data_IF_248354307547
#
_entry.id   IF_248354307547
#
_cell.length_a   1.000
_cell.length_b   1.000
_cell.length_c   1.000
_cell.angle_alpha   90.00
_cell.angle_beta   90.00
_cell.angle_gamma   90.00
#
_symmetry.space_group_name_H-M   'P 1'
#
loop_
_entity.id
_entity.type
_entity.pdbx_description
1 polymer ?
#
# COMPACT_ATOMS: atom_id res chain seq x y z
N UNK A 1 32.92 -20.55 29.69
CA UNK A 1 33.76 -19.62 29.61
C UNK A 1 33.80 -17.98 28.05
N UNK A 2 33.85 -17.06 28.40
CA UNK A 2 33.42 -16.24 27.58
C UNK A 2 34.34 -16.23 26.64
N UNK A 3 34.42 -16.39 24.93
CA UNK A 3 35.61 -15.84 24.22
C UNK A 3 35.25 -14.52 23.66
N UNK A 4 36.37 -13.46 23.33
CA UNK A 4 36.69 -12.51 23.49
C UNK A 4 36.86 -12.47 21.47
N UNK A 5 36.47 -11.41 20.91
CA UNK A 5 37.30 -11.38 19.33
C UNK A 5 38.46 -10.20 19.48
N UNK A 6 39.30 -9.83 18.71
CA UNK A 6 40.29 -9.44 18.60
C UNK A 6 39.90 -8.36 17.77
N UNK A 7 39.95 -6.61 18.76
CA UNK A 7 40.15 -5.76 18.07
C UNK A 7 40.51 -5.35 16.71
N UNK A 8 41.79 -5.69 16.50
CA UNK A 8 42.21 -5.39 15.86
C UNK A 8 42.15 -6.37 14.03
N UNK A 9 42.16 -7.35 14.50
CA UNK A 9 42.41 -9.00 12.93
C UNK A 9 40.94 -9.56 13.23
N UNK A 10 40.00 -9.35 14.21
CA UNK A 10 38.62 -10.12 14.54
C UNK A 10 38.88 -11.81 14.90
N UNK A 11 40.09 -12.18 15.07
CA UNK A 11 40.06 -13.42 15.61
C UNK A 11 39.66 -13.76 17.00
N UNK A 12 38.95 -14.94 17.09
CA UNK A 12 38.62 -15.67 18.86
C UNK A 12 39.66 -15.30 19.87
N UNK A 13 39.58 -14.85 20.60
CA UNK A 13 40.35 -14.87 21.77
C UNK A 13 39.56 -16.10 23.19
N UNK A 14 40.46 -17.16 23.11
CA UNK A 14 40.26 -17.91 24.10
C UNK A 14 40.69 -17.55 25.52
N UNK A 15 40.40 -17.97 26.81
CA UNK A 15 40.89 -18.10 28.19
C UNK A 15 42.22 -17.79 28.02
N UNK A 16 42.58 -17.17 28.47
CA UNK A 16 44.59 -17.25 28.72
C UNK A 16 44.90 -16.99 27.95
N UNK A 17 44.96 -16.17 26.65
CA UNK A 17 45.85 -16.10 25.59
C UNK A 17 45.24 -14.42 25.23
N UNK A 18 46.60 -14.17 24.76
CA UNK A 18 46.49 -12.67 24.66
C UNK A 18 46.50 -11.54 25.39
N UNK A 19 46.50 -10.10 25.06
CA UNK A 19 46.58 -9.09 25.83
C UNK A 19 45.17 -8.50 26.25
N UNK A 20 45.13 -7.49 27.13
CA UNK A 20 44.32 -6.44 26.95
C UNK A 20 44.65 -4.85 26.97
N UNK A 21 44.81 -4.35 26.41
CA UNK A 21 44.70 -2.56 26.22
C UNK A 21 43.94 -1.50 26.69
N UNK A 22 43.92 -0.79 27.56
CA UNK A 22 43.10 -0.01 27.74
C UNK A 22 44.04 1.58 27.53
N UNK A 23 42.90 2.27 26.53
CA UNK A 23 43.47 3.33 26.40
C UNK A 23 43.07 4.40 27.06
N UNK A 24 43.57 5.74 27.21
CA UNK A 24 43.09 6.98 27.47
C UNK A 24 41.86 7.32 27.66
N UNK A 25 41.18 7.17 26.64
CA UNK A 25 39.57 6.90 26.92
C UNK A 25 38.57 5.94 26.93
N UNK A 26 39.16 5.46 28.00
CA UNK A 26 38.52 3.94 28.42
C UNK A 26 38.33 3.32 27.58
N UNK A 27 38.59 3.28 26.24
CA UNK A 27 38.31 2.41 25.41
C UNK A 27 38.64 0.96 25.71
N UNK A 28 38.72 -0.16 25.85
CA UNK A 28 39.33 -1.42 26.03
C UNK A 28 39.24 -2.36 24.59
N UNK A 29 40.61 -2.73 24.20
CA UNK A 29 41.15 -3.00 22.77
C UNK A 29 41.66 -4.79 23.41
N UNK A 30 41.41 -5.52 23.02
CA UNK A 30 41.84 -7.26 23.03
C UNK A 30 42.77 -7.22 22.05
N UNK A 31 43.57 -8.31 21.64
CA UNK A 31 44.91 -8.77 20.89
C UNK A 31 44.78 -10.29 21.21
N UNK A 32 44.99 -10.61 20.19
CA UNK A 32 45.17 -12.37 20.34
C UNK A 32 46.87 -12.87 20.55
N UNK A 33 47.59 -11.81 19.78
CA UNK A 33 49.02 -11.33 20.12
C UNK A 33 49.75 -10.47 19.57
N UNK A 34 50.89 -10.37 20.21
CA UNK A 34 52.22 -9.24 20.06
C UNK A 34 51.73 -8.28 18.18
N UNK A 35 51.56 -9.42 17.58
CA UNK A 35 51.52 -8.88 16.22
C UNK A 35 50.16 -8.26 15.78
N UNK A 36 48.67 -8.38 16.61
CA UNK A 36 47.71 -7.35 16.42
C UNK A 36 47.90 -6.35 17.57
N UNK A 37 48.54 -6.44 18.46
CA UNK A 37 49.15 -5.19 19.50
C UNK A 37 49.96 -4.53 18.39
N UNK A 38 50.80 -4.80 18.08
CA UNK A 38 52.30 -4.16 17.44
C UNK A 38 51.35 -3.25 16.08
N UNK A 39 50.73 -3.62 15.32
CA UNK A 39 50.04 -3.00 14.19
C UNK A 39 49.05 -1.87 15.00
N UNK A 40 48.14 -2.32 15.66
CA UNK A 40 47.55 -1.40 16.40
C UNK A 40 48.39 -0.45 17.22
N UNK A 41 49.03 -0.20 17.51
CA UNK A 41 50.24 0.90 18.24
C UNK A 41 50.80 1.85 16.78
N UNK A 42 50.92 0.93 16.02
CA UNK A 42 51.76 1.73 14.56
C UNK A 42 50.36 2.01 13.84
N UNK A 43 49.36 2.38 14.45
CA UNK A 43 48.02 2.90 13.41
C UNK A 43 47.46 2.72 12.34
N UNK A 44 47.83 1.10 12.06
CA UNK A 44 47.69 0.76 10.49
C UNK A 44 46.07 0.53 10.78
N UNK A 45 45.60 0.86 9.57
CA UNK A 45 43.93 0.52 9.74
C UNK A 45 44.01 -1.45 9.14
N UNK A 46 43.17 -2.09 9.84
CA UNK A 46 42.51 -2.88 9.57
C UNK A 46 42.60 -3.70 8.19
N UNK A 47 41.49 -2.73 7.68
CA UNK A 47 40.79 -2.51 6.02
C UNK A 47 41.80 -2.89 5.05
N UNK A 48 43.45 -2.29 5.44
CA UNK A 48 44.40 -2.18 4.22
C UNK A 48 45.20 -3.44 4.26
N UNK A 49 44.71 -4.38 5.31
CA UNK A 49 46.04 -5.51 5.86
C UNK A 49 44.76 -7.00 5.67
N UNK A 50 45.38 -7.72 4.80
CA UNK A 50 45.03 -8.57 4.01
C UNK A 50 44.06 -10.06 4.50
N UNK A 51 44.87 -10.13 5.95
CA UNK A 51 45.12 -11.56 6.76
C UNK A 51 43.62 -10.76 7.73
N UNK A 52 43.19 -10.12 7.87
CA UNK A 52 42.46 -9.55 8.76
C UNK A 52 40.71 -9.99 8.27
N UNK A 53 39.71 -10.06 9.43
CA UNK A 53 38.56 -10.34 9.28
C UNK A 53 37.76 -9.30 8.10
N UNK A 54 38.08 -7.75 9.16
CA UNK A 54 37.56 -6.86 8.16
C UNK A 54 38.03 -6.50 6.74
N UNK A 55 39.62 -6.72 6.66
CA UNK A 55 39.97 -6.60 5.04
C UNK A 55 39.05 -7.29 4.05
N UNK A 56 38.95 -8.93 4.76
CA UNK A 56 37.93 -10.18 4.04
C UNK A 56 36.55 -9.67 3.75
N UNK A 57 35.72 -8.87 4.57
CA UNK A 57 34.74 -8.78 4.47
C UNK A 57 34.39 -7.24 3.96
N UNK A 58 35.23 -6.39 3.37
CA UNK A 58 35.18 -5.25 2.87
C UNK A 58 35.87 -6.02 1.28
N UNK A 59 36.39 -6.76 1.27
CA UNK A 59 36.70 -7.51 -0.24
C UNK A 59 36.12 -8.46 -0.47
N UNK A 60 34.68 -8.21 0.03
CA UNK A 60 33.86 -9.99 0.20
C UNK A 60 34.59 -11.26 -0.27
N UNK A 61 35.48 -11.49 0.86
CA UNK A 61 36.22 -12.49 0.44
C UNK A 61 35.97 -13.81 1.20
N UNK A 62 35.25 -15.20 0.91
CA UNK A 62 35.00 -16.02 1.81
C UNK A 62 33.12 -15.39 2.02
N UNK A 63 32.67 -14.85 1.57
CA UNK A 63 31.24 -14.51 1.38
C UNK A 63 30.51 -15.37 0.60
N UNK A 64 30.14 -16.58 0.81
CA UNK A 64 29.26 -17.49 0.15
C UNK A 64 28.14 -17.33 -0.55
N UNK A 65 27.41 -16.45 0.28
CA UNK A 65 25.78 -16.28 0.06
C UNK A 65 26.02 -14.82 0.39
N UNK A 66 25.35 -13.95 -0.46
CA UNK A 66 24.58 -13.05 0.17
C UNK A 66 23.16 -13.13 0.64
N UNK A 67 23.27 -13.06 2.33
CA UNK A 67 21.69 -13.18 2.65
C UNK A 67 20.79 -12.53 2.31
N UNK A 68 20.24 -13.95 1.72
CA UNK A 68 18.83 -12.88 0.78
C UNK A 68 17.97 -12.86 1.94
N UNK A 69 17.05 -11.57 1.94
CA UNK A 69 16.20 -11.25 2.97
C UNK A 69 15.29 -12.06 2.91
N UNK A 70 15.41 -13.52 4.34
CA UNK A 70 13.98 -14.03 4.15
C UNK A 70 12.67 -13.33 4.44
N UNK A 71 11.88 -13.12 2.89
CA UNK A 71 10.69 -12.59 3.27
C UNK A 71 9.68 -13.63 4.21
N UNK A 72 9.49 -13.45 5.22
CA UNK A 72 8.47 -13.96 6.11
C UNK A 72 7.28 -13.61 5.94
N UNK A 73 6.44 -14.14 4.85
CA UNK A 73 5.23 -14.24 4.59
C UNK A 73 4.40 -13.86 6.02
N UNK A 74 3.21 -12.54 6.37
CA UNK A 74 2.49 -12.73 7.74
C UNK A 74 1.18 -12.68 6.64
N UNK A 75 0.35 -13.83 7.09
CA UNK A 75 -1.09 -13.48 6.64
C UNK A 75 -1.83 -12.85 7.61
N UNK A 76 -3.08 -11.87 7.37
CA UNK A 76 -3.78 -11.07 8.02
C UNK A 76 -5.57 -11.95 7.92
N UNK A 77 -5.68 -12.99 8.66
CA UNK A 77 -6.79 -13.41 8.91
C UNK A 77 -8.12 -13.23 9.34
N UNK A 78 -8.21 -11.70 9.59
CA UNK A 78 -9.35 -10.68 10.46
C UNK A 78 -10.57 -10.42 9.35
N UNK A 79 -11.51 -11.15 9.98
CA UNK A 79 -13.10 -11.08 9.27
C UNK A 79 -13.29 -9.90 10.18
N UNK A 80 -13.79 -8.42 10.23
CA UNK A 80 -13.94 -7.65 11.20
C UNK A 80 -15.68 -6.92 9.99
N UNK A 81 -16.57 -6.86 11.44
CA UNK A 81 -18.06 -6.37 11.13
C UNK A 81 -17.73 -4.83 10.27
N UNK A 82 -18.46 -4.28 9.52
CA UNK A 82 -18.73 -3.01 9.56
C UNK A 82 -19.68 -2.35 9.47
N UNK A 83 -19.63 -0.63 9.77
CA UNK A 83 -20.61 -0.01 10.24
C UNK A 83 -22.13 -0.17 9.61
N UNK A 84 -23.07 -0.18 9.85
CA UNK A 84 -24.34 -1.02 8.67
C UNK A 84 -24.24 -2.13 8.74
N UNK A 85 -23.73 -3.57 8.74
CA UNK A 85 -24.04 -4.69 9.08
C UNK A 85 -22.96 -5.59 9.98
N UNK A 86 -23.48 -6.26 10.67
CA UNK A 86 -22.95 -7.46 11.41
C UNK A 86 -22.02 -8.61 10.58
N UNK A 87 -21.13 -9.35 11.24
CA UNK A 87 -20.35 -9.83 10.60
C UNK A 87 -21.02 -11.07 9.97
N UNK A 88 -22.06 -11.63 10.71
CA UNK A 88 -23.02 -12.73 10.25
C UNK A 88 -24.12 -12.55 9.39
N UNK A 89 -24.35 -11.07 8.64
CA UNK A 89 -25.12 -11.30 7.77
C UNK A 89 -24.52 -10.88 6.38
N UNK A 90 -23.15 -10.39 6.54
CA UNK A 90 -21.68 -10.69 5.82
C UNK A 90 -21.65 -11.60 5.21
N UNK A 91 -21.55 -12.45 6.09
CA UNK A 91 -21.18 -14.29 5.93
C UNK A 91 -22.46 -14.84 5.63
N UNK A 92 -23.88 -15.08 5.94
CA UNK A 92 -24.94 -15.58 5.06
C UNK A 92 -25.12 -15.01 3.66
N UNK A 93 -24.95 -13.83 3.26
CA UNK A 93 -25.12 -12.97 1.95
C UNK A 93 -24.19 -13.15 1.10
N UNK A 94 -22.99 -13.81 1.61
CA UNK A 94 -21.51 -14.13 0.91
C UNK A 94 -22.18 -15.81 0.76
N UNK A 95 -22.53 -16.87 1.49
CA UNK A 95 -22.43 -18.10 1.30
C UNK A 95 -24.13 -18.39 0.39
N UNK A 96 -24.74 -17.83 0.01
CA UNK A 96 -26.06 -17.81 -0.60
C UNK A 96 -25.32 -17.97 -2.22
N UNK A 97 -26.06 -19.50 -2.46
CA UNK A 97 -25.96 -19.30 -3.95
C UNK A 97 -25.99 -18.76 -4.74
N UNK A 98 -25.18 -19.01 -6.05
CA UNK A 98 -24.84 -18.08 -7.02
C UNK A 98 -26.25 -18.23 -7.77
N UNK A 99 -26.71 -19.16 -7.80
CA UNK A 99 -28.49 -19.40 -8.30
C UNK A 99 -29.46 -18.91 -7.99
N UNK A 100 -29.13 -18.74 -6.87
CA UNK A 100 -30.68 -18.03 -5.83
C UNK A 100 -30.04 -16.25 -6.27
N UNK A 101 -28.74 -16.04 -6.20
CA UNK A 101 -28.36 -14.75 -6.48
C UNK A 101 -28.75 -13.81 -7.62
N UNK A 102 -28.76 -15.07 -8.50
CA UNK A 102 -28.94 -14.78 -10.31
C UNK A 102 -30.42 -14.70 -10.42
N UNK A 103 -30.48 -15.56 -9.98
CA UNK A 103 -32.80 -15.77 -10.12
C UNK A 103 -33.12 -13.87 -9.72
N UNK A 104 -33.21 -13.32 -8.22
CA UNK A 104 -32.85 -12.36 -7.53
C UNK A 104 -32.56 -11.18 -7.98
N UNK A 105 -31.86 -10.86 -8.84
CA UNK A 105 -31.39 -10.22 -9.94
C UNK A 105 -31.77 -9.74 -11.15
N UNK A 106 -32.88 -11.29 -11.69
CA UNK A 106 -33.53 -11.01 -12.94
C UNK A 106 -34.99 -10.38 -12.69
N UNK A 107 -35.26 -11.41 -11.31
CA UNK A 107 -36.50 -10.28 -11.34
C UNK A 107 -36.46 -8.73 -10.70
N UNK A 108 -35.64 -8.27 -9.83
CA UNK A 108 -34.96 -6.57 -9.62
C UNK A 108 -34.90 -6.26 -11.34
N UNK A 109 -34.33 -6.60 -12.11
CA UNK A 109 -33.89 -6.44 -13.71
C UNK A 109 -35.28 -6.15 -14.26
N UNK A 110 -36.59 -7.06 -14.35
CA UNK A 110 -37.89 -7.17 -14.55
C UNK A 110 -38.31 -6.02 -14.26
N UNK A 111 -38.77 -5.80 -13.18
CA UNK A 111 -39.49 -4.93 -12.16
C UNK A 111 -38.45 -3.87 -12.35
N UNK A 112 -37.63 -2.99 -12.71
CA UNK A 112 -36.99 -1.78 -13.11
C UNK A 112 -37.65 -1.76 -14.34
N UNK A 113 -37.25 -2.77 -15.09
CA UNK A 113 -37.96 -2.22 -16.99
C UNK A 113 -39.41 -2.22 -16.73
N UNK A 114 -40.05 -2.73 -16.11
CA UNK A 114 -41.70 -2.12 -15.99
C UNK A 114 -41.76 -1.15 -15.33
N UNK A 115 -41.70 -0.96 -14.27
CA UNK A 115 -41.44 0.55 -13.78
C UNK A 115 -40.92 1.52 -14.85
N UNK A 116 -39.80 1.38 -15.90
CA UNK A 116 -39.62 2.46 -16.75
C UNK A 116 -40.07 1.73 -17.81
N UNK A 117 -41.48 1.15 -18.28
CA UNK A 117 -42.09 1.35 -19.48
C UNK A 117 -43.10 2.25 -18.56
N UNK A 118 -43.79 2.05 -17.87
CA UNK A 118 -44.48 2.76 -17.00
C UNK A 118 -44.68 3.83 -16.64
N UNK A 119 -43.84 4.43 -15.95
CA UNK A 119 -42.76 5.80 -16.67
C UNK A 119 -42.96 6.48 -17.53
N UNK A 120 -42.55 5.34 -19.09
CA UNK A 120 -42.63 6.07 -20.17
C UNK A 120 -44.07 6.09 -20.85
N UNK A 121 -44.60 5.31 -20.56
CA UNK A 121 -46.38 5.51 -20.91
C UNK A 121 -47.22 6.56 -20.02
N UNK A 122 -46.74 7.18 -18.81
CA UNK A 122 -47.62 8.10 -18.25
C UNK A 122 -46.73 9.25 -19.21
N UNK A 123 -45.30 9.22 -19.27
CA UNK A 123 -44.71 11.01 -20.02
C UNK A 123 -45.29 11.14 -21.42
N UNK A 124 -45.47 9.73 -21.81
CA UNK A 124 -46.06 9.60 -23.60
C UNK A 124 -47.81 10.34 -23.44
N UNK A 125 -48.49 9.88 -22.16
CA UNK A 125 -49.80 10.11 -22.16
C UNK A 125 -49.98 11.42 -22.32
N UNK A 126 -48.85 11.96 -20.99
CA UNK A 126 -48.78 13.27 -21.10
C UNK A 126 -48.48 14.40 -21.84
N UNK A 127 -47.20 14.26 -23.23
CA UNK A 127 -47.24 14.47 -24.32
C UNK A 127 -48.57 14.54 -24.85
N UNK A 128 -49.08 13.64 -25.15
CA UNK A 128 -49.90 13.42 -26.21
C UNK A 128 -51.29 14.51 -25.96
N UNK A 129 -51.18 14.36 -24.33
CA UNK A 129 -52.21 15.48 -23.76
C UNK A 129 -51.68 16.64 -23.72
N UNK A 130 -50.53 17.26 -23.80
CA UNK A 130 -50.04 18.63 -24.17
C UNK A 130 -50.00 19.07 -25.60
N UNK A 131 -50.16 17.65 -26.69
CA UNK A 131 -50.49 17.97 -27.69
C UNK A 131 -51.66 18.23 -28.05
N UNK A 132 -52.01 17.55 -27.92
CA UNK A 132 -53.64 17.88 -28.10
C UNK A 132 -54.23 18.78 -27.58
N UNK A 133 -52.99 19.61 -26.55
CA UNK A 133 -54.33 21.14 -25.95
C UNK A 133 -53.57 22.05 -27.20
N UNK A 134 -52.56 21.66 -27.50
CA UNK A 134 -51.68 22.66 -28.69
C UNK A 134 -52.74 22.59 -30.27
N UNK A 135 -53.22 21.56 -30.41
CA UNK A 135 -54.45 21.05 -31.06
C UNK A 135 -55.33 21.88 -31.11
N UNK A 136 -55.47 22.23 -30.04
CA UNK A 136 -57.40 22.63 -29.58
C UNK A 136 -57.07 24.50 -30.10
N UNK A 137 -56.17 24.96 -30.87
CA UNK A 137 -56.05 25.95 -31.00
C UNK A 137 -55.70 27.84 -29.90
N UNK A 138 -54.79 27.24 -29.42
CA UNK A 138 -54.02 28.59 -28.42
C UNK A 138 -52.44 28.13 -29.13
N UNK A 139 -52.57 28.92 -30.11
CA UNK A 139 -50.83 29.23 -30.90
C UNK A 139 -50.86 30.33 -29.92
N UNK A 140 -49.20 29.58 -29.44
CA UNK A 140 -48.25 30.36 -28.91
C UNK A 140 -47.16 29.52 -30.02
N UNK A 141 -46.26 30.39 -30.28
CA UNK A 141 -46.06 31.34 -31.97
C UNK A 141 -44.68 30.19 -31.30
N UNK A 142 -43.87 29.39 -32.05
CA UNK A 142 -42.58 28.64 -32.45
C UNK A 142 -41.82 29.57 -32.08
N UNK A 143 -41.72 29.76 -30.99
CA UNK A 143 -39.76 30.55 -30.74
C UNK A 143 -39.08 29.28 -30.99
N UNK A 144 -38.27 29.98 -32.41
CA UNK A 144 -36.86 29.40 -32.64
C UNK A 144 -36.13 29.20 -31.87
N UNK A 145 -35.14 27.48 -31.63
CA UNK A 145 -34.31 27.21 -30.42
C UNK A 145 -33.25 28.20 -30.17
N UNK A 146 -32.73 29.42 -31.10
CA UNK A 146 -32.32 30.31 -30.76
C UNK A 146 -32.79 31.57 -29.94
N UNK A 147 -34.00 31.93 -29.64
CA UNK A 147 -34.50 32.56 -28.93
C UNK A 147 -34.86 32.31 -27.31
N UNK A 148 -34.32 30.68 -27.19
CA UNK A 148 -34.95 29.83 -25.60
C UNK A 148 -33.22 30.48 -24.75
N UNK A 149 -32.21 30.59 -25.71
CA UNK A 149 -30.98 30.77 -25.32
C UNK A 149 -30.64 32.07 -24.40
N UNK A 150 -31.59 32.78 -24.15
CA UNK A 150 -31.18 33.70 -22.86
C UNK A 150 -30.89 34.43 -22.67
N UNK A 151 -29.78 35.71 -22.83
CA UNK A 151 -28.68 36.09 -22.81
C UNK A 151 -27.39 35.66 -21.29
N UNK A 152 -26.30 35.45 -22.23
CA UNK A 152 -25.60 34.23 -20.97
C UNK A 152 -25.18 35.73 -20.09
N UNK A 153 -25.81 35.06 -18.87
CA UNK A 153 -25.28 35.71 -17.35
C UNK A 153 -23.51 35.87 -16.96
N UNK A 154 -23.58 37.05 -16.93
CA UNK A 154 -22.09 37.32 -17.14
C UNK A 154 -21.61 36.67 -15.42
N UNK A 155 -20.82 35.68 -15.45
CA UNK A 155 -20.37 35.00 -14.08
C UNK A 155 -19.26 36.12 -13.50
N UNK A 156 -19.86 36.50 -12.92
CA UNK A 156 -18.95 37.84 -11.83
C UNK A 156 -17.89 36.82 -10.49
N UNK A 157 -16.87 37.20 -11.20
CA UNK A 157 -15.70 37.16 -10.78
C UNK A 157 -15.93 37.06 -9.53
N UNK A 158 -15.64 35.65 -8.18
CA UNK A 158 -15.52 35.94 -7.18
C UNK A 158 -14.48 35.56 -6.36
N UNK A 159 -13.17 35.99 -6.83
CA UNK A 159 -11.61 35.38 -5.81
C UNK A 159 -12.26 35.80 -4.38
N UNK A 160 -12.20 34.38 -3.35
CA UNK A 160 -11.08 34.29 -2.19
C UNK A 160 -11.12 32.72 -2.10
#
# INVERSE_FOLDING_TARGET
>A
MRTYEDSFSGQRIYPGKGKIYVRGDSKVFRFVNGKSESLFLQRKNPRRIAWTVLFRRQHRKGISEEVAKKRTRRTVKAQRAIVGASLEVIKERRSMRPEARSAARAEAIKADKEKKAAAQAVKKAEKAKSAATAAKGQTQRNVSKQGAKGAQQKVAARTR
#
